data_IF_372631203005
#
_entry.id   IF_372631203005
#
_cell.length_a   1.000
_cell.length_b   1.000
_cell.length_c   1.000
_cell.angle_alpha   90.00
_cell.angle_beta   90.00
_cell.angle_gamma   90.00
#
_symmetry.space_group_name_H-M   'P 1'
#
loop_
_entity.id
_entity.type
_entity.pdbx_description
1 polymer ?
#
# COMPACT_ATOMS: atom_id res chain seq x y z
N UNK A 1 -3.23 -5.16 -20.37
CA UNK A 1 -2.61 -6.01 -18.95
C UNK A 1 -3.59 -4.79 -18.18
N UNK A 2 -4.83 -5.85 -17.28
CA UNK A 2 -5.99 -4.41 -16.68
C UNK A 2 -5.55 -5.18 -15.12
N UNK A 3 -5.60 -3.74 -14.75
CA UNK A 3 -5.83 -3.77 -13.36
C UNK A 3 -6.79 -3.16 -12.76
N UNK A 4 -7.40 -3.85 -11.65
CA UNK A 4 -8.61 -3.68 -11.03
C UNK A 4 -8.64 -3.82 -9.74
N UNK A 5 -9.68 -2.88 -8.74
CA UNK A 5 -9.41 -3.15 -7.92
C UNK A 5 -11.12 -3.31 -6.86
N UNK A 6 -11.06 -4.63 -5.58
CA UNK A 6 -12.03 -4.99 -5.54
C UNK A 6 -12.29 -4.34 -3.80
N UNK A 7 -13.28 -3.98 -3.38
CA UNK A 7 -13.43 -3.86 -1.88
C UNK A 7 -13.21 -5.16 -1.29
N UNK A 8 -12.38 -4.91 -0.14
CA UNK A 8 -12.56 -5.72 0.74
C UNK A 8 -11.24 -6.95 0.14
N UNK A 9 -11.10 -8.44 1.31
CA UNK A 9 -9.87 -9.26 0.87
C UNK A 9 -11.07 -10.31 1.11
N UNK A 10 -10.74 -11.60 0.42
CA UNK A 10 -11.56 -12.83 0.56
C UNK A 10 -10.46 -13.36 1.55
N UNK A 11 -11.04 -14.45 2.24
CA UNK A 11 -10.10 -15.25 3.19
C UNK A 11 -8.89 -16.49 2.43
N UNK A 12 -9.42 -16.99 1.12
CA UNK A 12 -8.39 -17.24 0.20
C UNK A 12 -7.03 -16.26 0.00
N UNK A 13 -7.58 -15.06 -0.64
CA UNK A 13 -6.33 -14.14 -1.04
C UNK A 13 -5.93 -13.41 0.45
N UNK A 14 -6.60 -13.61 1.58
CA UNK A 14 -5.86 -12.93 2.77
C UNK A 14 -4.88 -14.19 3.04
N UNK A 15 -5.29 -15.49 2.83
CA UNK A 15 -4.22 -16.40 2.91
C UNK A 15 -2.87 -16.28 2.27
N UNK A 16 -3.02 -15.96 1.16
CA UNK A 16 -1.98 -15.90 0.66
C UNK A 16 -1.27 -14.97 0.56
N UNK A 17 -1.60 -13.17 1.10
CA UNK A 17 -1.06 -12.35 1.87
C UNK A 17 -0.42 -12.78 2.65
N UNK A 18 -0.79 -13.31 3.56
CA UNK A 18 0.00 -13.75 4.91
C UNK A 18 1.34 -14.67 4.39
N UNK A 19 1.07 -16.19 3.40
CA UNK A 19 2.05 -16.44 3.14
C UNK A 19 3.33 -16.10 2.58
N UNK A 20 2.82 -14.92 1.98
CA UNK A 20 3.83 -14.04 1.16
C UNK A 20 4.93 -13.29 2.35
N UNK A 21 4.17 -13.00 3.43
CA UNK A 21 4.62 -11.91 3.70
C UNK A 21 5.33 -12.23 5.37
N UNK A 22 4.64 -13.48 5.80
CA UNK A 22 5.71 -14.29 7.18
C UNK A 22 6.62 -14.75 6.27
N UNK A 23 6.83 -15.41 5.16
CA UNK A 23 7.99 -16.38 4.20
C UNK A 23 9.09 -14.93 4.82
N UNK A 24 8.80 -14.02 4.07
CA UNK A 24 10.04 -12.70 3.70
C UNK A 24 9.87 -12.28 5.31
N UNK A 25 9.56 -12.52 6.46
CA UNK A 25 9.35 -12.30 7.88
C UNK A 25 9.26 -11.21 8.52
N UNK A 26 9.67 -10.49 9.73
CA UNK A 26 9.15 -9.35 10.56
C UNK A 26 9.76 -7.95 9.99
N UNK A 27 10.95 -7.59 9.77
CA UNK A 27 11.00 -6.68 8.90
C UNK A 27 10.47 -6.32 7.42
N UNK A 28 10.22 -7.64 6.92
CA UNK A 28 9.20 -7.19 5.47
C UNK A 28 7.78 -6.55 6.37
N UNK A 29 7.20 -7.70 7.00
CA UNK A 29 5.90 -7.32 7.53
C UNK A 29 6.14 -5.67 8.13
N UNK A 30 6.77 -4.97 8.51
CA UNK A 30 6.85 -3.86 9.14
C UNK A 30 6.71 -2.74 8.50
N UNK A 31 7.68 -3.02 6.82
CA UNK A 31 8.14 -2.05 5.87
C UNK A 31 6.50 -1.84 5.02
N UNK A 32 5.63 -3.10 5.43
CA UNK A 32 4.55 -2.52 4.53
C UNK A 32 3.83 -2.19 5.18
N UNK A 33 3.40 -3.03 6.37
CA UNK A 33 1.86 -3.15 7.86
C UNK A 33 1.89 -2.59 8.67
N UNK A 34 3.18 -1.68 9.01
CA UNK A 34 4.08 -0.76 10.15
C UNK A 34 4.38 -1.70 11.30
N UNK A 35 4.58 -0.94 12.58
CA UNK A 35 5.16 -1.59 13.30
C UNK A 35 4.09 -1.85 14.39
N UNK A 36 2.77 -1.50 14.37
CA UNK A 36 2.14 -2.00 15.39
C UNK A 36 1.13 -2.83 15.39
N UNK A 37 1.25 -4.12 14.18
CA UNK A 37 0.46 -4.92 14.01
C UNK A 37 1.42 -6.10 14.15
N UNK A 38 0.69 -7.09 14.58
CA UNK A 38 1.97 -8.33 15.88
C UNK A 38 2.37 -9.23 14.70
N UNK A 39 3.41 -10.29 14.15
CA UNK A 39 4.25 -10.91 13.73
C UNK A 39 3.94 -12.63 14.55
N UNK A 40 3.61 -13.41 13.45
CA UNK A 40 3.41 -12.89 12.08
C UNK A 40 1.94 -12.92 12.22
N UNK A 41 1.34 -12.55 10.77
CA UNK A 41 0.43 -11.95 10.15
C UNK A 41 -0.67 -12.57 9.90
N UNK A 42 -1.58 -12.63 10.42
CA UNK A 42 -2.48 -13.26 10.37
C UNK A 42 -3.98 -12.92 9.37
N UNK A 43 -5.22 -14.21 9.02
CA UNK A 43 -5.64 -13.53 8.09
C UNK A 43 -7.20 -12.70 8.54
N UNK A 44 -7.40 -12.83 10.04
CA UNK A 44 -8.24 -11.90 10.79
C UNK A 44 -7.67 -10.41 10.43
N UNK A 45 -6.46 -10.43 11.00
CA UNK A 45 -5.94 -8.56 10.95
C UNK A 45 -6.34 -8.32 9.49
N UNK A 46 -6.15 -8.87 8.49
CA UNK A 46 -6.09 -8.01 7.02
C UNK A 46 -7.50 -7.89 6.83
N UNK A 47 -8.85 -9.15 7.21
CA UNK A 47 -10.18 -8.85 6.85
C UNK A 47 -10.67 -7.44 8.08
N UNK A 48 -10.11 -7.55 8.86
CA UNK A 48 -10.43 -6.72 10.05
C UNK A 48 -10.32 -5.06 9.31
N UNK A 49 -9.22 -4.79 8.40
CA UNK A 49 -8.65 -3.42 7.97
C UNK A 49 -9.52 -3.03 7.29
N UNK A 50 -10.14 -1.73 8.21
CA UNK A 50 -11.13 -0.85 6.98
C UNK A 50 -10.17 -0.49 5.95
N UNK A 51 -11.65 0.05 4.88
CA UNK A 51 -10.57 0.65 3.43
C UNK A 51 -9.55 0.01 2.82
N UNK A 52 -9.77 -1.55 3.23
CA UNK A 52 -8.58 -2.52 2.30
C UNK A 52 -9.33 -2.50 0.87
N UNK A 53 -8.26 -3.08 -0.39
CA UNK A 53 -8.81 -3.04 -1.40
C UNK A 53 -7.46 -4.29 -1.85
N UNK A 54 -8.17 -5.24 -2.61
CA UNK A 54 -7.71 -5.87 -3.32
C UNK A 54 -7.38 -5.56 -4.89
N UNK A 55 -6.41 -6.17 -5.11
CA UNK A 55 -5.76 -6.03 -6.43
C UNK A 55 -5.71 -6.68 -7.07
N UNK A 56 -6.04 -6.58 -8.63
CA UNK A 56 -6.55 -7.77 -9.63
C UNK A 56 -5.42 -7.54 -10.63
N UNK A 57 -4.52 -8.42 -11.42
CA UNK A 57 -4.23 -7.86 -12.79
C UNK A 57 -4.81 -9.08 -13.65
N UNK A 58 -6.33 -8.40 -14.54
CA UNK A 58 -7.26 -9.63 -15.13
C UNK A 58 -8.13 -10.23 -13.90
N UNK A 59 -8.31 -11.65 -14.00
CA UNK A 59 -8.85 -12.41 -12.36
C UNK A 59 -7.87 -13.09 -11.59
N UNK A 60 -6.69 -12.27 -11.70
CA UNK A 60 -5.28 -13.08 -11.07
C UNK A 60 -5.46 -11.63 -9.91
N UNK A 61 -5.40 -12.39 -8.29
CA UNK A 61 -5.15 -11.62 -7.33
C UNK A 61 -3.48 -11.35 -7.15
N UNK A 62 -3.32 -9.94 -6.92
CA UNK A 62 -1.51 -9.66 -7.07
C UNK A 62 -1.04 -8.69 -6.14
N UNK A 63 -2.29 -8.03 -5.09
CA UNK A 63 -1.99 -7.20 -3.69
C UNK A 63 -3.06 -6.78 -3.09
N UNK A 64 -2.14 -5.69 -2.37
CA UNK A 64 -3.56 -5.03 -1.64
C UNK A 64 -2.49 -3.60 -1.56
N UNK A 65 -4.21 -2.42 -1.37
CA UNK A 65 -3.87 -1.68 -0.75
C UNK A 65 -4.69 -0.98 0.23
N UNK A 66 -4.63 0.10 0.98
CA UNK A 66 -5.65 0.72 2.25
C UNK A 66 -5.96 1.69 2.12
N UNK A 67 -6.97 2.58 1.96
CA UNK A 67 -7.41 4.08 2.44
C UNK A 67 -7.50 3.94 3.55
N UNK A 68 -6.37 4.19 4.23
CA UNK A 68 -6.00 4.60 5.85
C UNK A 68 -7.75 5.72 6.42
N UNK A 69 -7.08 6.94 6.35
CA UNK A 69 -8.14 7.63 6.81
C UNK A 69 -8.26 9.17 5.61
N UNK A 70 -9.34 9.58 6.00
CA UNK A 70 -9.54 10.92 4.76
C UNK A 70 -9.34 12.08 6.25
N UNK A 71 -8.65 12.82 5.83
CA UNK A 71 -8.79 14.37 7.08
C UNK A 71 -8.35 15.56 5.96
N UNK A 72 -9.85 16.57 6.31
CA UNK A 72 -9.96 17.51 5.03
C UNK A 72 -9.81 17.28 3.45
N UNK A 73 -8.99 17.34 2.88
CA UNK A 73 -8.87 17.20 1.77
C UNK A 73 -7.87 15.99 1.07
N UNK A 74 -7.47 15.68 2.40
CA UNK A 74 -6.35 14.55 1.98
C UNK A 74 -6.88 13.23 2.09
N UNK A 75 -5.99 12.29 1.32
CA UNK A 75 -6.51 11.33 1.75
C UNK A 75 -4.95 10.10 1.92
N UNK A 76 -5.05 9.83 3.01
CA UNK A 76 -3.38 8.99 3.66
C UNK A 76 -3.94 7.21 3.29
N UNK A 77 -2.96 7.13 2.68
CA UNK A 77 -3.06 5.89 2.11
C UNK A 77 -2.20 4.77 2.30
N UNK A 78 -1.96 3.49 2.17
CA UNK A 78 -0.76 2.41 2.61
C UNK A 78 -1.12 1.55 2.81
N UNK A 79 -0.25 0.48 3.37
CA UNK A 79 -0.57 -0.78 3.42
C UNK A 79 -0.20 -1.91 1.83
N UNK A 80 0.46 -0.87 0.94
CA UNK A 80 0.85 -1.38 -0.26
C UNK A 80 1.36 -2.32 -0.37
N UNK A 81 0.92 -3.48 -0.84
CA UNK A 81 1.75 -4.58 -1.57
C UNK A 81 1.20 -5.65 -2.67
N UNK A 82 2.64 -5.81 -3.14
CA UNK A 82 1.94 -6.37 -4.40
C UNK A 82 3.18 -8.18 -4.78
N UNK A 83 2.53 -8.74 -4.71
CA UNK A 83 3.04 -10.28 -4.88
C UNK A 83 4.28 -9.90 -5.03
N UNK A 84 5.28 -10.69 -4.16
CA UNK A 84 6.66 -10.79 -4.06
C UNK A 84 7.47 -11.32 -5.19
N UNK A 85 6.59 -12.21 -5.46
CA UNK A 85 6.68 -13.22 -6.84
C UNK A 85 6.60 -11.99 -8.34
N UNK A 86 6.19 -11.16 -8.09
CA UNK A 86 5.37 -10.41 -9.29
C UNK A 86 6.42 -9.06 -9.46
N UNK A 87 7.32 -8.79 -8.91
CA UNK A 87 7.66 -7.72 -8.61
C UNK A 87 8.81 -7.42 -9.92
N UNK A 88 9.08 -6.43 -9.78
CA UNK A 88 10.27 -6.01 -11.10
C UNK A 88 9.26 -6.24 -12.60
N UNK A 89 8.03 -6.36 -12.55
CA UNK A 89 7.34 -5.78 -13.87
C UNK A 89 6.39 -4.69 -13.96
N UNK A 90 6.77 -3.82 -13.29
CA UNK A 90 5.89 -2.39 -13.64
C UNK A 90 4.58 -2.95 -12.58
N UNK A 91 4.21 -3.81 -11.98
CA UNK A 91 2.93 -3.97 -11.18
C UNK A 91 2.53 -3.17 -10.23
N UNK A 92 3.43 -2.45 -9.85
CA UNK A 92 3.40 -1.63 -8.64
C UNK A 92 3.12 -0.66 -9.27
N UNK A 93 3.93 -0.03 -9.87
CA UNK A 93 3.70 1.45 -10.71
C UNK A 93 2.16 1.69 -11.40
N UNK A 94 1.81 0.53 -12.16
CA UNK A 94 1.01 0.39 -12.63
C UNK A 94 -0.79 0.73 -11.64
N UNK A 95 -0.50 -0.32 -10.74
CA UNK A 95 -1.54 -0.46 -9.44
C UNK A 95 -1.62 0.75 -8.93
N UNK A 96 -0.74 1.58 -8.48
CA UNK A 96 -0.44 2.70 -7.61
C UNK A 96 -0.86 3.63 -8.83
N UNK A 97 -0.72 4.20 -9.46
CA UNK A 97 -1.04 4.47 -10.89
C UNK A 97 -2.36 4.51 -11.04
N UNK A 98 -3.08 3.53 -11.16
CA UNK A 98 -4.55 3.69 -11.23
C UNK A 98 -5.41 3.61 -10.05
N UNK A 99 -5.12 3.58 -8.66
CA UNK A 99 -5.28 3.88 -7.50
C UNK A 99 -5.70 5.24 -7.55
N UNK A 100 -4.43 5.98 -7.29
CA UNK A 100 -4.16 7.94 -7.24
C UNK A 100 -4.95 7.91 -8.42
N UNK A 101 -5.41 7.76 -9.70
CA UNK A 101 -6.37 7.98 -10.53
C UNK A 101 -7.73 8.12 -9.91
N UNK A 102 -8.03 6.82 -9.51
CA UNK A 102 -9.75 6.68 -9.00
C UNK A 102 -9.84 7.16 -7.67
N UNK A 103 -8.86 7.94 -6.69
CA UNK A 103 -9.12 8.39 -5.76
C UNK A 103 -9.31 10.01 -6.28
N UNK A 104 -8.34 10.43 -6.96
CA UNK A 104 -8.80 12.26 -7.43
C UNK A 104 -9.99 11.97 -8.45
N UNK A 105 -10.63 11.09 -9.04
CA UNK A 105 -12.47 11.10 -9.47
C UNK A 105 -13.01 11.49 -8.38
N UNK A 106 -13.06 11.58 -7.23
CA UNK A 106 -13.26 12.26 -5.90
C UNK A 106 -12.86 13.96 -5.63
N UNK A 107 -14.01 14.19 -6.21
CA UNK A 107 -13.32 16.21 -6.12
C UNK A 107 -13.44 16.81 -5.03
N UNK A 108 -13.47 15.36 -3.83
CA UNK A 108 -13.23 16.39 -2.24
C UNK A 108 -11.54 15.84 -1.90
N UNK A 109 -11.33 15.42 -2.89
CA UNK A 109 -9.63 15.02 -2.77
C UNK A 109 -9.08 15.79 -3.91
N UNK A 110 -7.64 16.32 -2.38
CA UNK A 110 -6.71 17.43 -3.63
C UNK A 110 -5.61 16.50 -3.32
N UNK A 111 -5.34 16.23 -2.41
CA UNK A 111 -4.19 15.37 -2.29
C UNK A 111 -4.10 13.94 -1.53
N UNK A 112 -2.96 13.23 -1.79
CA UNK A 112 -2.98 11.82 -1.24
C UNK A 112 -1.70 11.96 -0.53
N UNK A 113 -1.37 10.97 0.69
CA UNK A 113 -0.40 11.31 1.53
C UNK A 113 -0.19 9.32 1.48
N UNK A 114 1.28 9.65 2.07
CA UNK A 114 1.73 7.73 2.59
C UNK A 114 2.74 8.05 3.54
N UNK A 115 3.22 6.83 3.95
CA UNK A 115 4.73 6.59 4.66
C UNK A 115 4.88 5.54 4.03
N UNK A 116 7.05 5.95 4.14
CA UNK A 116 7.94 5.02 3.84
C UNK A 116 8.82 5.04 4.43
N UNK A 117 9.14 3.89 5.22
CA UNK A 117 10.48 3.65 5.90
C UNK A 117 11.66 4.33 4.79
N UNK A 118 12.62 4.89 5.60
CA UNK A 118 14.22 5.47 4.81
C UNK A 118 14.32 4.09 4.48
N UNK A 119 14.96 3.16 5.05
CA UNK A 119 15.11 1.63 4.60
C UNK A 119 14.37 1.00 3.50
N UNK A 120 13.93 1.42 3.55
CA UNK A 120 13.14 1.10 1.95
C UNK A 120 13.15 1.98 0.82
N UNK A 121 14.24 1.77 0.30
CA UNK A 121 14.54 2.56 -0.80
C UNK A 121 13.86 2.15 -2.27
N UNK A 122 13.55 1.39 -2.53
CA UNK A 122 12.34 0.82 -3.48
C UNK A 122 11.47 1.02 -3.32
N UNK A 123 10.74 1.04 -2.71
CA UNK A 123 9.61 2.16 -2.50
C UNK A 123 9.37 3.66 -2.75
N UNK A 124 10.27 3.96 -1.95
CA UNK A 124 10.47 5.28 -1.90
C UNK A 124 10.70 5.64 -3.41
N UNK A 125 11.67 4.64 -4.24
CA UNK A 125 11.78 5.14 -5.72
C UNK A 125 10.70 4.74 -6.63
N UNK A 126 9.76 4.62 -6.43
CA UNK A 126 8.07 3.86 -7.07
C UNK A 126 7.72 4.95 -6.72
N UNK A 127 7.02 5.68 -5.55
CA UNK A 127 6.88 7.16 -5.16
C UNK A 127 6.65 7.70 -5.45
N UNK A 128 7.99 8.15 -5.73
CA UNK A 128 9.16 9.57 -6.53
C UNK A 128 8.64 9.22 -7.75
N UNK A 129 8.76 8.05 -8.79
CA UNK A 129 8.51 7.84 -9.89
C UNK A 129 7.23 8.16 -10.54
N UNK A 130 6.26 8.07 -9.35
CA UNK A 130 4.57 8.02 -9.60
C UNK A 130 4.15 9.40 -9.22
N UNK A 131 4.81 10.46 -8.43
CA UNK A 131 4.92 12.03 -8.37
C UNK A 131 4.89 12.28 -6.92
N UNK A 132 4.84 11.32 -5.80
CA UNK A 132 5.12 11.60 -4.51
C UNK A 132 6.29 12.16 -4.44
N UNK A 133 6.34 13.53 -3.38
CA UNK A 133 6.95 14.47 -2.68
C UNK A 133 7.17 13.96 -0.96
N UNK A 134 8.54 13.87 -0.96
CA UNK A 134 8.86 14.32 0.93
C UNK A 134 8.61 15.27 1.12
N UNK A 135 7.42 15.45 2.12
CA UNK A 135 6.97 16.55 2.86
C UNK A 135 7.12 17.03 4.47
N UNK A 136 7.79 15.43 5.03
CA UNK A 136 7.61 15.11 6.03
C UNK A 136 8.50 14.52 6.57
N UNK A 137 9.66 14.95 7.50
CA UNK A 137 10.57 13.56 8.34
C UNK A 137 10.09 13.03 9.52
N UNK A 138 9.85 11.87 9.91
CA UNK A 138 9.83 11.16 11.79
C UNK A 138 10.96 10.64 11.48
N UNK A 139 11.43 11.07 12.83
CA UNK A 139 12.47 10.29 13.73
C UNK A 139 11.99 9.11 13.56
N UNK A 140 11.51 9.17 14.39
CA UNK A 140 10.84 7.77 16.07
C UNK A 140 9.08 7.29 15.85
N UNK A 141 9.39 5.95 15.77
CA UNK A 141 10.06 5.09 16.34
C UNK A 141 11.08 4.61 15.39
N UNK A 142 10.99 4.32 14.39
CA UNK A 142 11.56 4.45 12.87
C UNK A 142 11.68 5.20 11.97
N UNK A 143 12.87 5.65 11.70
CA UNK A 143 12.88 6.81 10.76
C UNK A 143 12.18 6.52 9.66
N UNK A 144 11.42 7.08 8.90
CA UNK A 144 10.34 7.56 7.43
C UNK A 144 9.98 8.55 7.16
N UNK A 145 9.77 8.63 6.32
CA UNK A 145 9.17 9.90 5.22
C UNK A 145 7.68 9.55 5.08
N UNK A 146 6.95 10.83 5.25
CA UNK A 146 5.38 11.34 4.68
C UNK A 146 5.95 11.51 3.47
N UNK A 147 4.98 10.89 2.63
CA UNK A 147 5.42 11.56 0.67
C UNK A 147 3.80 12.31 0.90
N UNK A 148 3.69 13.31 -0.26
CA UNK A 148 2.57 13.53 -0.91
C UNK A 148 2.28 13.73 -2.37
N UNK A 149 1.26 13.55 -2.68
CA UNK A 149 0.91 14.08 -4.30
C UNK A 149 -0.05 14.75 -4.35
N UNK A 150 -0.43 15.63 -4.89
CA UNK A 150 -1.43 17.12 -5.56
C UNK A 150 -1.85 16.21 -6.71
N UNK A 151 -3.26 16.61 -6.74
CA UNK A 151 -4.35 16.80 -7.80
C UNK A 151 -3.64 17.19 -9.22
#
# INVERSE_FOLDING_TARGET
MIIRFEEKVSTENAQLVCQWSNFLGKSFQEQWMGTMIPFPLTIQVLQDLEGIFSIFEGQEFVGLIQKIRQEDRNLHIGRFLINPQKQGQGLGSQALRKFVSLVFENEDIDTISLNVFEANQAAQHLYQKEGFEIVQIVEAPVRKYIMKKSR
#
